data_IF_204818418414
#
_entry.id   IF_204818418414
#
_cell.length_a   1.000
_cell.length_b   1.000
_cell.length_c   1.000
_cell.angle_alpha   90.00
_cell.angle_beta   90.00
_cell.angle_gamma   90.00
#
_symmetry.space_group_name_H-M   'P 1'
#
loop_
_entity.id
_entity.type
_entity.pdbx_description
1 polymer ?
#
# COMPACT_ATOMS: atom_id res chain seq x y z
N UNK A 1 8.37 -5.20 -11.57
CA UNK A 1 7.49 -5.06 -11.04
C UNK A 1 6.42 -4.44 -11.22
N UNK A 2 5.43 -4.80 -10.88
CA UNK A 2 3.46 -4.35 -10.73
C UNK A 2 3.36 -3.36 -9.93
N UNK A 3 2.26 -2.37 -9.92
CA UNK A 3 1.82 -1.38 -9.32
C UNK A 3 0.70 -1.19 -9.29
N UNK A 4 -0.24 -0.86 -8.70
CA UNK A 4 -1.52 -0.54 -8.56
C UNK A 4 -2.46 -0.20 -7.61
N UNK A 5 -3.42 0.11 -7.47
CA UNK A 5 -4.52 0.98 -6.35
C UNK A 5 -5.51 0.10 -5.86
N UNK A 6 -5.52 -0.48 -4.42
CA UNK A 6 -6.56 -0.79 -3.74
C UNK A 6 -7.77 -0.41 -3.50
N UNK A 7 -8.98 -0.73 -4.05
CA UNK A 7 -10.17 -0.26 -3.54
C UNK A 7 -10.84 -0.85 -2.43
N UNK A 8 -11.63 -0.53 -1.48
CA UNK A 8 -12.33 -1.04 -0.48
C UNK A 8 -13.30 -0.49 -0.09
N UNK A 9 -13.59 -0.53 1.54
CA UNK A 9 -14.82 0.23 2.17
C UNK A 9 -13.53 0.41 3.79
N UNK A 10 -14.00 1.51 4.38
CA UNK A 10 -13.64 1.48 5.99
C UNK A 10 -14.82 1.96 6.41
N UNK A 11 -14.88 0.84 7.55
CA UNK A 11 -15.58 1.02 8.95
C UNK A 11 -15.02 1.10 10.02
N UNK A 12 -15.58 2.75 10.41
CA UNK A 12 -15.12 3.42 11.40
C UNK A 12 -15.75 3.00 12.91
N UNK A 13 -16.91 1.92 13.23
CA UNK A 13 -17.81 2.11 13.95
C UNK A 13 -16.88 0.36 14.10
N UNK A 14 -16.27 -0.08 13.15
CA UNK A 14 -15.94 -1.88 13.32
C UNK A 14 -14.36 -1.92 13.69
N UNK A 15 -13.63 -0.53 13.16
CA UNK A 15 -12.05 -0.43 12.97
C UNK A 15 -11.77 -1.41 11.40
N UNK A 16 -12.34 -1.83 10.68
CA UNK A 16 -12.66 -2.48 9.75
C UNK A 16 -11.68 -2.17 8.46
N UNK A 17 -10.97 -2.40 8.08
CA UNK A 17 -10.76 -1.74 6.44
C UNK A 17 -10.66 -3.43 5.73
N UNK A 18 -11.76 -3.02 5.02
CA UNK A 18 -11.77 -4.45 3.64
C UNK A 18 -10.95 -3.74 2.31
N UNK A 19 -10.41 -4.37 1.81
CA UNK A 19 -10.00 -4.60 0.31
C UNK A 19 -10.46 -5.27 -0.52
N UNK A 20 -11.22 -5.20 -1.10
CA UNK A 20 -12.72 -5.83 -1.94
C UNK A 20 -11.86 -6.02 -3.63
N UNK A 21 -10.97 -5.11 -4.10
CA UNK A 21 -10.42 -5.12 -5.57
C UNK A 21 -9.42 -4.24 -5.44
N UNK A 22 -8.43 -5.01 -6.97
CA UNK A 22 -6.92 -4.32 -6.73
C UNK A 22 -7.29 -3.52 -8.51
N UNK A 23 -6.64 -3.09 -9.32
CA UNK A 23 -6.90 -1.89 -10.40
C UNK A 23 -5.71 -1.59 -10.53
N UNK A 24 -4.46 -2.21 -11.63
CA UNK A 24 -3.41 -2.45 -12.25
C UNK A 24 -3.12 -0.80 -12.27
N UNK A 25 -2.10 -0.13 -12.62
CA UNK A 25 -1.67 0.98 -12.74
C UNK A 25 -0.64 0.33 -14.16
N UNK A 26 -0.76 1.22 -15.34
CA UNK A 26 0.51 1.29 -15.88
C UNK A 26 1.75 1.66 -15.48
N UNK A 27 2.91 1.18 -15.25
CA UNK A 27 4.19 1.62 -14.64
C UNK A 27 5.34 2.18 -15.29
N UNK A 28 5.21 3.36 -15.38
CA UNK A 28 6.58 3.76 -15.59
C UNK A 28 8.02 3.53 -14.90
N UNK A 29 8.31 1.58 -15.65
CA UNK A 29 9.36 1.08 -14.80
C UNK A 29 10.87 1.42 -15.37
N UNK A 30 11.83 1.47 -15.11
CA UNK A 30 13.12 1.82 -15.17
C UNK A 30 13.62 0.73 -14.37
N UNK A 31 14.82 0.30 -14.40
CA UNK A 31 15.79 -0.75 -13.45
C UNK A 31 15.71 -0.56 -12.40
N UNK A 32 15.17 0.54 -11.78
CA UNK A 32 15.26 1.06 -10.54
C UNK A 32 14.41 1.20 -9.80
N UNK A 33 13.22 1.27 -10.94
CA UNK A 33 12.14 2.02 -9.89
C UNK A 33 10.65 2.20 -10.78
N UNK A 34 9.98 0.95 -10.01
CA UNK A 34 8.49 1.23 -10.07
C UNK A 34 7.31 2.23 -9.93
N UNK A 35 7.16 3.47 -10.64
CA UNK A 35 5.95 4.29 -10.24
C UNK A 35 4.90 3.62 -11.22
N UNK A 36 3.84 4.63 -10.54
CA UNK A 36 2.61 4.53 -11.07
C UNK A 36 2.36 6.21 -12.18
N UNK A 37 2.07 5.22 -13.11
CA UNK A 37 2.12 6.27 -14.54
C UNK A 37 0.33 7.45 -13.27
N UNK A 38 0.44 8.50 -13.97
CA UNK A 38 -0.28 9.38 -13.52
C UNK A 38 -1.34 9.28 -14.15
N UNK A 39 -1.64 9.13 -15.73
CA UNK A 39 -2.92 9.33 -15.97
C UNK A 39 -3.12 8.45 -15.52
N UNK A 40 -2.86 6.88 -15.56
CA UNK A 40 -3.14 5.07 -15.25
C UNK A 40 -3.50 5.25 -13.97
N UNK A 41 -3.04 6.16 -12.99
CA UNK A 41 -3.65 6.20 -11.66
C UNK A 41 -4.80 7.06 -11.41
N UNK A 42 -4.72 8.09 -12.13
CA UNK A 42 -6.34 8.64 -12.39
C UNK A 42 -7.23 7.66 -12.94
N UNK A 43 -7.24 6.90 -14.02
CA UNK A 43 -8.13 5.94 -14.80
C UNK A 43 -8.74 4.52 -13.50
N UNK A 44 -7.36 4.38 -12.77
CA UNK A 44 -7.55 3.58 -11.47
C UNK A 44 -8.45 3.51 -10.47
N UNK A 45 -8.27 5.11 -10.17
CA UNK A 45 -9.06 5.86 -9.07
C UNK A 45 -10.22 6.10 -9.73
N UNK A 46 -10.50 6.60 -10.81
CA UNK A 46 -11.86 5.89 -11.36
C UNK A 46 -12.91 5.28 -11.08
N UNK A 47 -12.31 4.58 -12.03
CA UNK A 47 -12.47 3.38 -12.03
C UNK A 47 -12.83 2.20 -10.75
N UNK A 48 -12.50 2.50 -9.59
CA UNK A 48 -12.81 2.41 -8.10
C UNK A 48 -14.05 2.96 -7.91
N UNK A 49 -13.69 4.44 -7.91
CA UNK A 49 -14.69 4.95 -7.66
C UNK A 49 -16.25 5.13 -8.15
N UNK A 50 -16.14 4.80 -9.36
CA UNK A 50 -17.69 3.93 -10.54
C UNK A 50 -17.97 3.10 -10.11
N UNK A 51 -17.77 1.90 -9.78
CA UNK A 51 -17.71 0.82 -8.96
C UNK A 51 -17.94 1.08 -7.06
N UNK A 52 -18.43 2.25 -7.05
CA UNK A 52 -18.64 2.45 -5.74
C UNK A 52 -17.65 2.00 -4.62
N UNK A 53 -16.03 2.01 -5.16
CA UNK A 53 -14.73 1.70 -3.79
C UNK A 53 -14.29 3.10 -3.41
N UNK A 54 -13.74 3.36 -2.31
CA UNK A 54 -12.88 4.24 -1.73
C UNK A 54 -11.57 3.80 -2.43
N UNK A 55 -10.44 4.67 -2.58
CA UNK A 55 -9.33 3.99 -2.80
C UNK A 55 -8.47 4.10 -1.16
N UNK A 56 -8.37 2.56 -1.01
CA UNK A 56 -7.69 2.63 0.43
C UNK A 56 -6.29 2.17 0.43
N UNK A 57 -6.08 1.89 -0.35
CA UNK A 57 -4.43 1.57 -0.38
C UNK A 57 -3.30 1.58 -2.01
N UNK A 58 -2.59 1.19 -1.67
CA UNK A 58 -1.36 0.58 -3.31
C UNK A 58 -1.30 -0.03 -2.72
N UNK A 59 -0.69 -1.05 -4.07
CA UNK A 59 0.43 -2.64 -4.11
C UNK A 59 1.31 -2.62 -5.16
N UNK A 60 2.57 -2.73 -5.11
CA UNK A 60 2.99 -3.81 -6.17
C UNK A 60 4.07 -4.89 -5.88
N UNK A 61 4.67 -5.24 -6.69
CA UNK A 61 5.54 -6.32 -6.35
C UNK A 61 7.43 -6.58 -6.38
N UNK A 62 7.25 -7.44 -5.55
CA UNK A 62 8.74 -7.95 -5.74
C UNK A 62 9.25 -9.25 -5.94
N UNK A 63 8.56 -9.49 -7.66
CA UNK A 63 8.61 -10.23 -8.33
C UNK A 63 9.39 -12.02 -7.73
N UNK A 64 10.89 -12.16 -7.15
CA UNK A 64 11.77 -12.71 -6.77
C UNK A 64 12.23 -12.24 -5.73
N UNK A 65 12.18 -11.86 -4.89
CA UNK A 65 12.78 -11.26 -3.24
C UNK A 65 12.05 -10.87 -2.38
N UNK A 66 12.45 -10.57 -1.02
CA UNK A 66 11.38 -10.67 -0.17
C UNK A 66 10.93 -9.21 0.19
N UNK A 67 9.47 -9.10 0.55
CA UNK A 67 8.62 -8.37 0.48
C UNK A 67 8.92 -7.09 1.65
N UNK A 68 9.90 -6.81 1.51
CA UNK A 68 10.56 -5.92 2.29
C UNK A 68 10.70 -4.58 2.45
N UNK A 69 9.94 -3.39 2.19
CA UNK A 69 9.76 -2.15 1.69
C UNK A 69 10.98 -1.55 2.13
N UNK A 70 11.69 -1.05 1.16
CA UNK A 70 12.83 -0.42 0.42
C UNK A 70 12.55 1.73 1.38
N UNK A 71 13.64 2.15 0.91
CA UNK A 71 13.59 3.70 1.59
C UNK A 71 12.14 4.25 0.68
N UNK A 72 12.15 4.04 -0.52
CA UNK A 72 11.34 4.44 -1.33
C UNK A 72 9.83 3.93 -1.27
N UNK A 73 9.66 2.65 -0.81
CA UNK A 73 8.16 2.74 -0.70
C UNK A 73 7.60 2.86 0.78
N UNK A 74 8.45 3.19 1.55
CA UNK A 74 8.28 4.14 2.73
C UNK A 74 7.69 5.90 2.34
N UNK A 75 8.65 6.66 1.58
CA UNK A 75 8.90 7.29 0.85
C UNK A 75 6.93 7.76 0.36
N UNK A 76 7.04 6.57 -0.66
CA UNK A 76 5.60 6.69 -1.04
C UNK A 76 4.64 6.18 -0.17
N UNK A 77 4.66 5.48 0.69
CA UNK A 77 3.19 5.11 1.50
C UNK A 77 3.13 6.52 2.59
N UNK A 78 4.36 7.11 2.70
CA UNK A 78 3.90 8.58 3.66
C UNK A 78 3.17 9.49 3.03
N UNK A 79 3.76 9.80 1.93
CA UNK A 79 2.81 10.59 0.74
C UNK A 79 1.75 10.08 0.65
N UNK A 80 1.37 8.86 0.23
CA UNK A 80 -0.33 8.57 -0.50
C UNK A 80 -0.78 8.40 0.93
N UNK A 81 -0.45 8.08 2.24
CA UNK A 81 -1.10 7.82 3.12
C UNK A 81 -1.72 9.56 3.57
N UNK A 82 -0.92 10.42 3.40
CA UNK A 82 -1.02 11.90 3.37
C UNK A 82 -2.16 12.57 3.58
N UNK A 83 -2.12 12.02 1.73
CA UNK A 83 -2.87 12.23 0.79
C UNK A 83 -4.29 11.62 0.98
N UNK A 84 -4.93 10.12 1.11
CA UNK A 84 -5.62 9.44 0.86
C UNK A 84 -6.22 9.44 2.61
N UNK A 85 -5.53 9.55 3.37
CA UNK A 85 -6.48 8.51 5.01
C UNK A 85 -7.27 10.04 5.30
N UNK A 86 -7.49 10.96 4.84
CA UNK A 86 -8.37 12.02 5.25
C UNK A 86 -9.35 11.51 6.28
N UNK A 87 -9.88 12.21 6.72
CA UNK A 87 -10.73 11.57 7.98
C UNK A 87 -10.31 10.49 8.86
N UNK A 88 -9.25 10.29 8.93
CA UNK A 88 -8.51 8.88 10.02
C UNK A 88 -8.65 7.87 9.04
N UNK A 89 -9.09 7.83 8.29
CA UNK A 89 -9.32 6.01 7.45
C UNK A 89 -7.77 5.72 7.33
N UNK A 90 -7.45 4.53 7.68
CA UNK A 90 -6.35 3.89 7.55
C UNK A 90 -6.06 3.82 6.07
N UNK A 91 -4.80 3.91 5.64
CA UNK A 91 -4.30 3.97 3.89
C UNK A 91 -3.66 2.85 3.96
N UNK A 92 -3.18 1.87 3.24
CA UNK A 92 -2.16 0.42 3.60
C UNK A 92 -1.37 0.60 2.05
N UNK A 93 0.07 0.24 2.16
CA UNK A 93 0.84 -0.16 1.17
C UNK A 93 0.77 -1.67 1.09
N UNK A 94 0.55 -2.78 -0.48
CA UNK A 94 0.91 -4.00 -0.26
C UNK A 94 1.70 -4.18 -1.05
N UNK A 95 2.74 -4.82 -0.67
CA UNK A 95 3.92 -5.57 -1.45
C UNK A 95 3.97 -6.88 -1.70
N UNK A 96 4.08 -7.75 -2.54
CA UNK A 96 3.83 -9.27 -2.37
C UNK A 96 4.76 -9.41 -3.05
N UNK A 97 5.37 -10.50 -2.77
CA UNK A 97 6.25 -11.78 -3.51
C UNK A 97 5.81 -13.05 -4.17
N UNK A 98 5.59 -13.31 -5.12
CA UNK A 98 4.70 -14.27 -5.70
C UNK A 98 5.96 -15.52 -5.85
N UNK A 99 7.28 -15.07 -6.35
CA UNK A 99 8.31 -16.11 -6.58
C UNK A 99 9.81 -16.02 -6.03
N UNK A 100 9.32 -15.67 -4.68
CA UNK A 100 10.28 -15.79 -3.68
C UNK A 100 10.68 -17.36 -3.35
N UNK A 101 11.85 -17.58 -4.32
CA UNK A 101 12.26 -19.18 -4.29
C UNK A 101 13.08 -19.34 -3.01
N UNK A 102 13.36 -18.57 -1.97
CA UNK A 102 13.91 -18.91 -0.88
C UNK A 102 12.60 -19.35 0.28
N UNK A 103 11.36 -19.09 0.03
CA UNK A 103 10.46 -20.26 0.36
C UNK A 103 10.30 -21.42 -0.02
N UNK A 104 10.16 -22.53 0.86
CA UNK A 104 9.81 -23.73 0.62
C UNK A 104 8.46 -23.74 0.20
N UNK A 105 7.96 -22.89 0.13
CA UNK A 105 6.02 -23.02 -0.29
C UNK A 105 6.30 -22.36 -1.58
N UNK A 106 5.04 -22.74 -2.22
CA UNK A 106 4.14 -22.54 -3.65
C UNK A 106 3.35 -20.92 -3.15
N UNK A 107 3.59 -20.53 -1.77
CA UNK A 107 2.28 -19.14 -1.47
C UNK A 107 3.30 -18.04 -1.61
N UNK A 108 2.66 -16.93 -1.96
CA UNK A 108 2.86 -15.64 -2.23
C UNK A 108 3.54 -15.06 -0.48
N UNK A 109 4.54 -14.71 -0.56
CA UNK A 109 4.80 -13.79 0.91
C UNK A 109 4.33 -12.50 0.49
N UNK A 110 3.59 -11.65 1.66
CA UNK A 110 2.65 -10.25 1.57
C UNK A 110 3.56 -9.68 2.77
N UNK A 111 3.71 -8.14 2.52
CA UNK A 111 4.10 -7.28 3.44
C UNK A 111 2.72 -6.24 3.60
N UNK A 112 2.30 -6.27 4.69
CA UNK A 112 0.93 -4.73 4.58
C UNK A 112 2.20 -3.52 5.59
N UNK A 113 2.27 -2.60 4.79
CA UNK A 113 2.69 -1.21 5.64
C UNK A 113 1.63 -0.18 6.26
N UNK A 114 2.11 0.39 7.15
CA UNK A 114 1.12 1.65 7.28
C UNK A 114 1.78 2.37 8.25
N UNK A 115 2.46 3.95 8.02
CA UNK A 115 3.44 4.59 8.85
C UNK A 115 2.79 4.90 10.08
N UNK A 116 3.11 4.52 11.12
CA UNK A 116 2.70 5.09 12.61
C UNK A 116 3.28 6.51 12.84
N UNK A 117 2.27 7.29 13.45
CA UNK A 117 2.86 8.65 14.40
C UNK A 117 4.66 8.41 14.51
N UNK A 118 4.97 9.19 14.50
CA UNK A 118 6.76 9.31 15.27
C UNK A 118 6.55 9.43 16.07
N UNK A 119 6.51 8.43 17.26
CA UNK A 119 6.74 8.39 18.96
C UNK A 119 7.45 8.87 19.39
N UNK A 120 6.87 10.18 20.17
CA UNK A 120 8.11 11.32 20.80
C UNK A 120 8.61 10.10 22.12
N UNK A 121 9.96 10.29 22.17
CA UNK A 121 10.89 9.55 22.96
C UNK A 121 10.52 9.97 24.44
N UNK A 122 9.53 11.30 24.88
CA UNK A 122 9.24 11.80 25.92
C UNK A 122 8.03 10.19 26.90
N UNK A 123 7.23 9.45 26.19
CA UNK A 123 6.39 8.79 26.25
C UNK A 123 6.91 7.74 27.57
N UNK A 124 8.27 7.65 27.40
CA UNK A 124 8.65 6.66 28.21
C UNK A 124 8.84 7.17 29.69
N UNK A 125 8.67 8.17 30.05
CA UNK A 125 9.42 9.22 31.39
C UNK A 125 8.51 9.64 32.13
N UNK A 126 7.27 9.31 31.73
CA UNK A 126 6.26 9.17 32.50
C UNK A 126 5.22 8.37 33.34
N UNK A 127 5.85 7.47 33.32
CA UNK A 127 5.50 5.96 33.77
C UNK A 127 6.03 5.32 35.35
N UNK A 128 7.56 6.06 35.34
CA UNK A 128 7.94 5.74 36.90
C UNK A 128 7.56 7.05 38.04
#
# INVERSE_FOLDING_TARGET
>A
EVIGLLGGRYSCEQKELKILRAEPCESLSTEVQCEMDSVSQTEAFTELCNRGYSVVGWYHSHPYFSPIPSIRDIETQSKYQDWFAQGGAPFVGVIISPYYRQLVTHESSITCLMIGDKMDKTDNLSKF
#
